data_IF_718975695396
#
_entry.id   IF_718975695396
#
_cell.length_a   1.000
_cell.length_b   1.000
_cell.length_c   1.000
_cell.angle_alpha   90.00
_cell.angle_beta   90.00
_cell.angle_gamma   90.00
#
_symmetry.space_group_name_H-M   'P 1'
#
loop_
_entity.id
_entity.type
_entity.pdbx_description
1 polymer ?
2 non-polymer ?
3 non-polymer ?
4 water ?
#
# COMPACT_ATOMS: atom_id res chain seq x y z
N UNK A 1 0.20 8.04 -0.77
CA UNK A 1 1.40 8.76 -1.31
C UNK A 1 1.03 9.76 -2.41
N UNK A 2 -0.11 9.56 -3.10
CA UNK A 2 -0.64 10.33 -4.24
C UNK A 2 -2.16 10.15 -4.35
N UNK A 3 -2.84 10.77 -5.34
CA UNK A 3 -4.31 10.79 -5.40
C UNK A 3 -4.97 9.42 -5.63
N UNK A 4 -4.26 8.49 -6.28
CA UNK A 4 -4.64 7.07 -6.37
C UNK A 4 -4.83 6.44 -5.00
N UNK A 5 -3.80 6.50 -4.16
CA UNK A 5 -3.80 5.95 -2.79
C UNK A 5 -4.85 6.69 -1.93
N UNK A 6 -5.07 8.00 -2.20
CA UNK A 6 -6.08 8.81 -1.46
C UNK A 6 -7.48 8.20 -1.65
N UNK A 7 -7.85 7.94 -2.88
CA UNK A 7 -9.18 7.37 -3.23
C UNK A 7 -9.26 5.97 -2.61
N UNK A 8 -8.24 5.15 -2.81
CA UNK A 8 -8.19 3.78 -2.28
C UNK A 8 -8.44 3.82 -0.76
N UNK A 9 -7.71 4.68 -0.05
CA UNK A 9 -7.82 4.80 1.44
C UNK A 9 -9.26 5.17 1.83
N UNK A 10 -9.89 6.10 1.12
CA UNK A 10 -11.27 6.57 1.46
C UNK A 10 -12.24 5.39 1.37
N UNK A 11 -12.08 4.53 0.36
CA UNK A 11 -12.89 3.29 0.19
C UNK A 11 -12.57 2.32 1.32
N UNK A 12 -11.28 2.09 1.64
CA UNK A 12 -10.95 1.07 2.65
C UNK A 12 -11.50 1.51 4.01
N UNK A 13 -11.40 2.79 4.35
CA UNK A 13 -11.73 3.28 5.72
C UNK A 13 -13.25 3.19 5.99
N UNK A 14 -14.11 3.30 4.99
CA UNK A 14 -15.56 3.36 5.21
C UNK A 14 -16.30 2.19 4.58
N UNK A 15 -15.75 1.53 3.55
CA UNK A 15 -16.56 0.52 2.82
C UNK A 15 -15.95 -0.89 2.88
N UNK A 16 -15.10 -1.23 3.86
CA UNK A 16 -14.56 -2.63 3.95
C UNK A 16 -14.81 -3.15 5.35
N UNK A 17 -14.99 -4.46 5.43
CA UNK A 17 -15.04 -5.22 6.70
C UNK A 17 -14.12 -6.43 6.50
N UNK A 18 -13.74 -7.06 7.60
CA UNK A 18 -13.03 -8.36 7.55
C UNK A 18 -14.10 -9.45 7.60
N UNK A 19 -14.22 -10.24 6.54
CA UNK A 19 -15.15 -11.39 6.48
C UNK A 19 -14.35 -12.67 6.74
N UNK A 20 -14.90 -13.53 7.60
CA UNK A 20 -14.31 -14.86 7.89
C UNK A 20 -15.38 -15.92 7.60
N UNK A 21 -15.04 -16.85 6.69
CA UNK A 21 -15.83 -18.08 6.40
C UNK A 21 -14.97 -19.27 6.85
N UNK A 22 -15.43 -20.50 6.60
CA UNK A 22 -14.64 -21.75 6.84
C UNK A 22 -13.41 -21.86 5.93
N UNK A 23 -13.36 -21.06 4.86
CA UNK A 23 -12.23 -21.04 3.88
C UNK A 23 -11.26 -19.90 4.18
N UNK A 24 -11.43 -19.18 5.31
CA UNK A 24 -10.48 -18.16 5.78
C UNK A 24 -11.02 -16.74 5.86
N UNK A 25 -10.08 -15.79 6.03
CA UNK A 25 -10.31 -14.34 6.16
C UNK A 25 -10.23 -13.66 4.80
N UNK A 26 -11.19 -12.79 4.46
CA UNK A 26 -11.21 -12.06 3.16
C UNK A 26 -11.48 -10.58 3.41
N UNK A 27 -10.86 -9.70 2.66
CA UNK A 27 -11.33 -8.31 2.47
C UNK A 27 -12.72 -8.42 1.86
N UNK A 28 -13.67 -7.67 2.35
CA UNK A 28 -15.05 -7.68 1.82
C UNK A 28 -15.50 -6.22 1.63
N UNK A 29 -15.92 -5.91 0.43
CA UNK A 29 -16.31 -4.55 -0.03
C UNK A 29 -17.81 -4.38 0.22
N UNK A 30 -18.17 -3.44 1.10
CA UNK A 30 -19.58 -3.03 1.29
C UNK A 30 -19.96 -2.04 0.19
N UNK A 31 -21.13 -2.19 -0.42
CA UNK A 31 -21.47 -1.39 -1.64
C UNK A 31 -22.58 -0.39 -1.29
N UNK A 32 -23.63 -0.86 -0.60
CA UNK A 32 -24.75 0.03 -0.16
C UNK A 32 -25.62 -0.76 0.81
N UNK A 33 -26.32 -0.04 1.68
CA UNK A 33 -27.22 -0.63 2.70
C UNK A 33 -26.44 -1.78 3.37
N UNK A 34 -26.95 -3.03 3.37
CA UNK A 34 -26.27 -4.14 4.08
C UNK A 34 -25.73 -5.10 3.02
N UNK A 35 -25.44 -4.60 1.83
CA UNK A 35 -25.08 -5.46 0.67
C UNK A 35 -23.58 -5.31 0.45
N UNK A 36 -22.87 -6.44 0.48
CA UNK A 36 -21.41 -6.53 0.24
C UNK A 36 -21.09 -7.55 -0.87
N UNK A 37 -19.84 -7.57 -1.32
CA UNK A 37 -19.34 -8.59 -2.28
C UNK A 37 -18.13 -9.32 -1.70
N UNK A 38 -17.91 -10.51 -2.21
CA UNK A 38 -16.77 -11.38 -1.79
C UNK A 38 -16.51 -12.36 -2.92
N UNK A 39 -15.29 -12.91 -3.07
CA UNK A 39 -15.10 -13.92 -4.11
C UNK A 39 -15.96 -15.16 -3.79
N UNK A 40 -16.48 -15.80 -4.84
CA UNK A 40 -17.38 -16.96 -4.71
C UNK A 40 -16.62 -18.13 -4.03
N UNK A 41 -15.30 -18.28 -4.24
CA UNK A 41 -14.51 -19.35 -3.57
C UNK A 41 -14.41 -19.14 -2.04
N UNK A 42 -14.90 -18.04 -1.48
CA UNK A 42 -15.05 -17.92 0.00
C UNK A 42 -16.12 -18.86 0.53
N UNK A 43 -17.04 -19.38 -0.29
CA UNK A 43 -18.10 -20.34 0.09
C UNK A 43 -18.94 -19.81 1.26
N UNK A 44 -19.60 -18.68 1.07
CA UNK A 44 -20.43 -18.05 2.12
C UNK A 44 -21.55 -19.03 2.48
N UNK A 45 -21.81 -19.24 3.77
CA UNK A 45 -22.93 -20.05 4.26
C UNK A 45 -24.01 -19.21 4.87
N UNK A 46 -24.77 -19.80 5.80
CA UNK A 46 -25.91 -19.17 6.50
C UNK A 46 -25.40 -18.20 7.55
N UNK A 47 -24.19 -18.42 8.06
CA UNK A 47 -23.54 -17.60 9.12
C UNK A 47 -22.13 -17.20 8.61
N UNK A 48 -21.74 -15.96 8.85
CA UNK A 48 -20.39 -15.43 8.47
C UNK A 48 -19.90 -14.62 9.67
N UNK A 49 -18.58 -14.44 9.82
CA UNK A 49 -18.02 -13.51 10.82
C UNK A 49 -17.60 -12.21 10.12
N UNK A 50 -18.08 -11.09 10.65
CA UNK A 50 -17.85 -9.73 10.12
C UNK A 50 -17.15 -8.93 11.22
N UNK A 51 -15.89 -8.57 11.04
CA UNK A 51 -15.04 -7.96 12.10
C UNK A 51 -15.23 -8.74 13.40
N UNK A 52 -15.17 -10.07 13.32
CA UNK A 52 -15.21 -11.05 14.45
C UNK A 52 -16.55 -11.11 15.17
N UNK A 53 -17.64 -10.59 14.56
CA UNK A 53 -19.03 -10.68 15.09
C UNK A 53 -19.80 -11.73 14.28
N UNK A 54 -20.41 -12.70 14.95
CA UNK A 54 -21.26 -13.73 14.31
C UNK A 54 -22.42 -13.01 13.60
N UNK A 55 -22.60 -13.22 12.30
CA UNK A 55 -23.61 -12.45 11.51
C UNK A 55 -24.42 -13.42 10.63
N UNK A 56 -25.75 -13.39 10.73
CA UNK A 56 -26.63 -14.16 9.84
C UNK A 56 -26.50 -13.60 8.42
N UNK A 57 -26.46 -14.48 7.43
CA UNK A 57 -26.52 -14.10 5.99
C UNK A 57 -28.00 -14.09 5.57
N UNK A 58 -28.56 -12.94 5.20
CA UNK A 58 -29.99 -12.86 4.80
C UNK A 58 -30.14 -13.37 3.37
N UNK A 59 -29.13 -13.24 2.52
CA UNK A 59 -29.16 -13.72 1.13
C UNK A 59 -27.74 -13.76 0.58
N UNK A 60 -27.45 -14.71 -0.31
CA UNK A 60 -26.14 -14.80 -0.98
C UNK A 60 -26.38 -15.32 -2.39
N UNK A 61 -25.80 -14.67 -3.40
CA UNK A 61 -26.00 -15.06 -4.80
C UNK A 61 -24.65 -15.04 -5.54
N UNK A 62 -24.23 -16.22 -6.00
CA UNK A 62 -23.06 -16.43 -6.88
C UNK A 62 -23.43 -16.00 -8.29
N UNK A 63 -22.85 -14.91 -8.78
CA UNK A 63 -23.25 -14.33 -10.09
C UNK A 63 -22.65 -15.16 -11.22
N UNK A 64 -23.41 -15.28 -12.30
CA UNK A 64 -22.96 -15.90 -13.57
C UNK A 64 -23.42 -15.01 -14.72
N UNK A 65 -22.68 -14.94 -15.83
CA UNK A 65 -23.15 -14.14 -16.98
C UNK A 65 -24.27 -14.91 -17.71
N UNK A 66 -24.81 -14.30 -18.75
CA UNK A 66 -25.97 -14.91 -19.46
C UNK A 66 -25.50 -16.03 -20.41
N UNK A 67 -24.20 -16.27 -20.59
CA UNK A 67 -23.67 -17.56 -21.16
C UNK A 67 -23.66 -18.67 -20.09
N UNK A 68 -24.10 -18.37 -18.85
CA UNK A 68 -24.09 -19.29 -17.69
C UNK A 68 -22.63 -19.66 -17.35
N UNK A 69 -21.73 -18.68 -17.43
CA UNK A 69 -20.30 -18.79 -17.01
C UNK A 69 -20.09 -18.08 -15.65
N UNK A 70 -19.33 -18.71 -14.77
CA UNK A 70 -18.88 -18.11 -13.49
C UNK A 70 -18.36 -16.68 -13.69
N UNK A 71 -18.73 -15.76 -12.80
CA UNK A 71 -18.10 -14.40 -12.69
C UNK A 71 -17.21 -14.29 -11.44
N UNK A 72 -17.31 -15.23 -10.49
CA UNK A 72 -16.49 -15.31 -9.25
C UNK A 72 -16.86 -14.21 -8.27
N UNK A 73 -18.01 -13.53 -8.45
CA UNK A 73 -18.56 -12.53 -7.48
C UNK A 73 -19.74 -13.18 -6.75
N UNK A 74 -19.75 -13.13 -5.42
CA UNK A 74 -20.95 -13.45 -4.61
C UNK A 74 -21.45 -12.15 -3.96
N UNK A 75 -22.71 -11.82 -4.16
CA UNK A 75 -23.36 -10.65 -3.52
C UNK A 75 -24.00 -11.18 -2.27
N UNK A 76 -23.67 -10.55 -1.14
CA UNK A 76 -24.15 -11.01 0.17
C UNK A 76 -24.96 -9.89 0.79
N UNK A 77 -26.12 -10.20 1.37
CA UNK A 77 -26.80 -9.26 2.28
C UNK A 77 -26.66 -9.75 3.71
N UNK A 78 -26.15 -8.88 4.58
CA UNK A 78 -25.74 -9.15 5.97
C UNK A 78 -26.84 -8.68 6.93
N UNK A 79 -27.19 -9.51 7.90
CA UNK A 79 -28.04 -9.08 9.03
C UNK A 79 -27.23 -8.21 10.00
N UNK A 80 -26.75 -7.08 9.50
CA UNK A 80 -25.90 -6.11 10.24
C UNK A 80 -26.80 -4.95 10.73
N UNK A 81 -26.45 -4.32 11.86
CA UNK A 81 -27.22 -3.23 12.48
C UNK A 81 -26.83 -1.86 11.90
N UNK A 82 -26.01 -1.82 10.86
CA UNK A 82 -25.43 -0.57 10.33
C UNK A 82 -25.37 -0.69 8.80
N UNK A 83 -25.67 0.38 8.05
CA UNK A 83 -25.54 0.43 6.57
C UNK A 83 -24.15 0.93 6.15
N UNK A 84 -23.71 0.50 4.98
CA UNK A 84 -22.52 1.05 4.29
C UNK A 84 -22.90 2.38 3.64
N UNK A 85 -21.93 3.29 3.60
CA UNK A 85 -21.97 4.42 2.64
C UNK A 85 -22.26 3.86 1.26
N UNK A 86 -23.20 4.46 0.55
CA UNK A 86 -23.54 4.03 -0.83
C UNK A 86 -22.44 4.52 -1.78
N UNK A 87 -21.70 3.59 -2.39
CA UNK A 87 -20.58 3.89 -3.34
C UNK A 87 -20.94 3.43 -4.75
N UNK A 88 -22.20 3.12 -5.02
CA UNK A 88 -22.59 2.60 -6.36
C UNK A 88 -22.27 3.59 -7.47
N UNK A 89 -22.27 4.91 -7.20
CA UNK A 89 -21.92 5.93 -8.24
C UNK A 89 -20.42 5.86 -8.59
N UNK A 90 -19.58 5.07 -7.89
CA UNK A 90 -18.16 4.91 -8.29
C UNK A 90 -17.93 3.67 -9.17
N UNK A 91 -18.97 2.88 -9.42
CA UNK A 91 -18.89 1.63 -10.21
C UNK A 91 -18.96 1.96 -11.69
N UNK A 92 -18.09 1.36 -12.51
CA UNK A 92 -18.16 1.50 -13.96
C UNK A 92 -19.44 0.89 -14.49
N UNK A 93 -19.92 1.42 -15.61
CA UNK A 93 -21.12 0.84 -16.27
C UNK A 93 -20.74 -0.24 -17.28
N UNK A 94 -19.57 -0.14 -17.93
CA UNK A 94 -19.14 -1.04 -19.03
C UNK A 94 -17.83 -1.76 -18.66
N UNK A 95 -17.53 -2.86 -19.38
CA UNK A 95 -16.24 -3.58 -19.30
C UNK A 95 -15.20 -2.65 -19.92
N UNK A 96 -14.01 -2.53 -19.37
CA UNK A 96 -13.03 -1.53 -19.83
C UNK A 96 -11.64 -1.92 -19.35
N UNK A 97 -10.63 -1.31 -19.96
CA UNK A 97 -9.22 -1.28 -19.52
C UNK A 97 -8.99 0.00 -18.70
N UNK A 98 -7.96 0.02 -17.87
CA UNK A 98 -7.68 1.13 -16.94
C UNK A 98 -6.17 1.38 -16.89
N UNK A 99 -5.80 2.62 -16.57
CA UNK A 99 -4.41 2.94 -16.16
C UNK A 99 -4.35 3.15 -14.64
N UNK A 100 -3.22 2.77 -14.05
CA UNK A 100 -2.75 3.29 -12.74
C UNK A 100 -3.75 2.88 -11.66
N UNK A 101 -3.97 1.59 -11.48
CA UNK A 101 -4.85 1.05 -10.42
C UNK A 101 -4.07 0.74 -9.14
N UNK A 102 -4.80 0.69 -8.01
CA UNK A 102 -4.31 0.28 -6.67
C UNK A 102 -5.16 -0.90 -6.22
N UNK A 103 -4.49 -1.91 -5.70
CA UNK A 103 -5.14 -3.06 -5.01
C UNK A 103 -4.95 -2.84 -3.53
N UNK A 104 -6.06 -2.82 -2.77
CA UNK A 104 -6.08 -2.51 -1.32
C UNK A 104 -6.66 -3.69 -0.54
N UNK A 105 -5.96 -4.11 0.53
CA UNK A 105 -6.30 -5.30 1.36
C UNK A 105 -6.32 -4.91 2.82
N UNK A 106 -7.29 -5.43 3.58
CA UNK A 106 -7.31 -5.23 5.03
C UNK A 106 -7.77 -6.54 5.69
N UNK A 107 -6.82 -7.29 6.26
CA UNK A 107 -7.10 -8.51 7.05
C UNK A 107 -6.23 -8.48 8.31
N UNK A 108 -6.47 -9.38 9.28
CA UNK A 108 -5.56 -9.69 10.41
C UNK A 108 -4.10 -9.78 9.92
N UNK A 109 -3.87 -10.59 8.90
CA UNK A 109 -2.54 -10.90 8.30
C UNK A 109 -1.94 -9.68 7.58
N UNK A 110 -2.75 -8.92 6.86
CA UNK A 110 -2.30 -7.80 5.97
C UNK A 110 -3.16 -6.56 6.24
N UNK A 111 -2.98 -5.89 7.40
CA UNK A 111 -3.67 -4.64 7.68
C UNK A 111 -3.11 -3.46 6.88
N UNK A 112 -3.97 -2.59 6.33
CA UNK A 112 -3.58 -1.30 5.73
C UNK A 112 -2.56 -1.51 4.61
N UNK A 113 -2.78 -2.53 3.78
CA UNK A 113 -1.93 -2.85 2.63
C UNK A 113 -2.48 -2.19 1.35
N UNK A 114 -1.61 -1.47 0.62
CA UNK A 114 -1.93 -0.80 -0.65
C UNK A 114 -0.81 -1.15 -1.65
N UNK A 115 -1.17 -1.61 -2.84
CA UNK A 115 -0.21 -2.04 -3.91
C UNK A 115 -0.52 -1.28 -5.19
N UNK A 116 0.42 -0.47 -5.72
CA UNK A 116 0.23 0.13 -7.04
C UNK A 116 0.49 -0.99 -8.07
N UNK A 117 -0.56 -1.44 -8.73
CA UNK A 117 -0.46 -2.59 -9.69
C UNK A 117 -0.29 -2.06 -11.10
N UNK A 118 -0.50 -0.78 -11.34
CA UNK A 118 -0.26 -0.18 -12.66
C UNK A 118 -1.38 -0.46 -13.64
N UNK A 119 -1.03 -0.76 -14.89
CA UNK A 119 -1.98 -0.94 -16.03
C UNK A 119 -2.88 -2.17 -15.82
N UNK A 120 -4.18 -2.01 -16.07
CA UNK A 120 -5.15 -3.14 -15.91
C UNK A 120 -5.78 -3.45 -17.28
N UNK A 121 -5.62 -4.69 -17.76
CA UNK A 121 -6.14 -5.19 -19.06
C UNK A 121 -7.53 -5.84 -18.87
N UNK A 122 -8.47 -5.53 -19.76
CA UNK A 122 -9.72 -6.32 -19.88
C UNK A 122 -9.30 -7.66 -20.48
N UNK A 123 -9.02 -8.64 -19.65
CA UNK A 123 -8.44 -9.96 -20.05
C UNK A 123 -9.55 -10.84 -20.64
N UNK A 124 -10.73 -10.79 -20.05
CA UNK A 124 -11.91 -11.57 -20.46
C UNK A 124 -11.93 -12.94 -19.85
N UNK A 125 -11.64 -13.98 -20.65
CA UNK A 125 -11.78 -15.39 -20.23
C UNK A 125 -10.53 -15.79 -19.45
N UNK A 126 -10.71 -16.48 -18.32
CA UNK A 126 -9.63 -17.11 -17.53
C UNK A 126 -10.15 -18.45 -17.03
N UNK A 127 -9.32 -19.48 -17.09
CA UNK A 127 -9.58 -20.74 -16.34
C UNK A 127 -9.01 -20.55 -14.94
N UNK A 128 -9.87 -20.25 -13.97
CA UNK A 128 -9.49 -19.83 -12.61
C UNK A 128 -9.63 -21.03 -11.67
N UNK A 129 -8.51 -21.62 -11.26
CA UNK A 129 -8.55 -22.84 -10.44
C UNK A 129 -9.37 -23.94 -11.10
N UNK A 130 -9.33 -24.08 -12.41
CA UNK A 130 -10.13 -25.11 -13.12
C UNK A 130 -11.53 -24.64 -13.54
N UNK A 131 -11.99 -23.45 -13.15
CA UNK A 131 -13.37 -22.97 -13.45
C UNK A 131 -13.33 -21.93 -14.56
N UNK A 132 -13.95 -22.18 -15.75
CA UNK A 132 -14.06 -21.15 -16.79
C UNK A 132 -14.71 -19.90 -16.16
N UNK A 133 -14.12 -18.74 -16.34
CA UNK A 133 -14.55 -17.50 -15.64
C UNK A 133 -14.54 -16.35 -16.64
N UNK A 134 -15.56 -15.48 -16.64
CA UNK A 134 -15.60 -14.31 -17.55
C UNK A 134 -15.37 -12.99 -16.81
N UNK A 135 -15.18 -11.92 -17.56
CA UNK A 135 -15.04 -10.50 -17.09
C UNK A 135 -13.85 -10.34 -16.12
N UNK A 136 -12.73 -10.96 -16.44
CA UNK A 136 -11.49 -10.90 -15.63
C UNK A 136 -10.66 -9.70 -16.08
N UNK A 137 -10.19 -8.94 -15.09
CA UNK A 137 -9.20 -7.85 -15.21
C UNK A 137 -7.84 -8.44 -14.88
N UNK A 138 -6.77 -8.04 -15.58
CA UNK A 138 -5.42 -8.60 -15.26
C UNK A 138 -4.44 -7.45 -15.04
N UNK A 139 -3.54 -7.64 -14.08
CA UNK A 139 -2.47 -6.68 -13.75
C UNK A 139 -1.19 -7.46 -13.50
N UNK A 140 -0.06 -6.86 -13.87
CA UNK A 140 1.27 -7.54 -13.84
C UNK A 140 1.89 -7.25 -12.51
N UNK A 141 1.34 -7.81 -11.43
CA UNK A 141 1.95 -7.79 -10.08
C UNK A 141 1.85 -9.18 -9.49
N UNK A 142 2.94 -9.69 -8.84
CA UNK A 142 2.97 -10.99 -8.19
C UNK A 142 2.22 -10.99 -6.86
N UNK A 143 0.89 -11.02 -6.95
CA UNK A 143 -0.05 -11.08 -5.80
C UNK A 143 0.04 -12.48 -5.14
N UNK A 144 -0.31 -12.58 -3.86
CA UNK A 144 -0.13 -13.80 -3.03
C UNK A 144 -1.40 -14.11 -2.26
N UNK A 145 -1.47 -15.35 -1.77
CA UNK A 145 -2.43 -15.83 -0.74
C UNK A 145 -2.56 -14.76 0.36
N UNK A 146 -3.80 -14.40 0.67
CA UNK A 146 -4.14 -13.34 1.63
C UNK A 146 -4.80 -12.11 0.97
N UNK A 147 -4.69 -11.97 -0.35
CA UNK A 147 -5.10 -10.75 -1.10
C UNK A 147 -6.48 -10.92 -1.75
N UNK A 148 -7.08 -12.12 -1.72
CA UNK A 148 -8.42 -12.35 -2.33
C UNK A 148 -9.46 -11.48 -1.64
N UNK A 149 -10.29 -10.81 -2.45
CA UNK A 149 -11.32 -9.87 -1.96
C UNK A 149 -10.78 -8.44 -2.00
N UNK A 150 -9.47 -8.29 -2.21
CA UNK A 150 -8.80 -6.98 -2.22
C UNK A 150 -9.53 -6.06 -3.18
N UNK A 151 -9.60 -4.78 -2.92
CA UNK A 151 -10.39 -3.85 -3.77
C UNK A 151 -9.44 -3.26 -4.81
N UNK A 152 -9.83 -3.33 -6.07
CA UNK A 152 -9.09 -2.64 -7.18
C UNK A 152 -9.79 -1.31 -7.50
N UNK A 153 -9.03 -0.21 -7.42
CA UNK A 153 -9.56 1.15 -7.67
C UNK A 153 -8.64 1.90 -8.65
N UNK A 154 -9.20 2.85 -9.37
CA UNK A 154 -8.49 4.02 -9.96
C UNK A 154 -9.06 5.25 -9.27
N UNK A 155 -8.47 6.43 -9.49
CA UNK A 155 -9.06 7.69 -8.96
C UNK A 155 -10.49 7.78 -9.47
N UNK A 156 -11.44 7.75 -8.53
CA UNK A 156 -12.86 7.96 -8.76
C UNK A 156 -13.58 6.72 -9.19
N UNK A 157 -12.95 5.54 -9.34
CA UNK A 157 -13.68 4.30 -9.71
C UNK A 157 -13.24 3.08 -8.91
N UNK A 158 -14.23 2.29 -8.50
CA UNK A 158 -14.05 0.96 -7.86
C UNK A 158 -14.33 -0.06 -8.96
N UNK A 159 -13.29 -0.74 -9.47
CA UNK A 159 -13.43 -1.48 -10.75
C UNK A 159 -13.48 -3.01 -10.57
N UNK A 160 -13.06 -3.55 -9.43
CA UNK A 160 -12.97 -5.01 -9.30
C UNK A 160 -12.59 -5.47 -7.90
N UNK A 161 -12.69 -6.79 -7.68
CA UNK A 161 -12.17 -7.46 -6.47
C UNK A 161 -11.22 -8.59 -6.94
N UNK A 162 -10.06 -8.62 -6.30
CA UNK A 162 -8.99 -9.63 -6.50
C UNK A 162 -9.52 -11.05 -6.26
N UNK A 163 -9.35 -11.97 -7.22
CA UNK A 163 -9.88 -13.37 -7.06
C UNK A 163 -8.76 -14.41 -7.29
N UNK A 164 -7.58 -14.04 -7.74
CA UNK A 164 -6.51 -15.04 -7.96
C UNK A 164 -5.26 -14.51 -8.63
N UNK A 165 -4.28 -15.39 -8.87
CA UNK A 165 -3.03 -15.03 -9.57
C UNK A 165 -2.25 -16.26 -10.00
N UNK A 166 -1.18 -16.08 -10.76
CA UNK A 166 -0.37 -17.22 -11.27
C UNK A 166 1.11 -17.05 -10.86
N UNK A 167 1.40 -16.22 -9.85
CA UNK A 167 2.75 -15.92 -9.36
C UNK A 167 3.35 -14.68 -10.01
N UNK A 168 3.07 -14.40 -11.29
CA UNK A 168 3.57 -13.20 -12.03
C UNK A 168 2.46 -12.15 -12.22
N UNK A 169 1.24 -12.63 -12.46
CA UNK A 169 0.07 -11.76 -12.73
C UNK A 169 -1.00 -11.96 -11.63
N UNK A 170 -1.84 -10.94 -11.45
CA UNK A 170 -3.01 -10.98 -10.56
C UNK A 170 -4.29 -10.79 -11.37
N UNK A 171 -5.40 -11.31 -10.89
CA UNK A 171 -6.70 -11.33 -11.62
C UNK A 171 -7.81 -10.82 -10.71
N UNK A 172 -8.68 -9.96 -11.24
CA UNK A 172 -9.77 -9.39 -10.45
C UNK A 172 -11.08 -9.67 -11.22
N UNK A 173 -12.18 -9.93 -10.53
CA UNK A 173 -13.53 -9.96 -11.14
C UNK A 173 -14.04 -8.52 -11.28
N UNK A 174 -14.55 -8.14 -12.44
CA UNK A 174 -15.15 -6.79 -12.64
C UNK A 174 -16.29 -6.56 -11.68
N UNK A 175 -16.40 -5.31 -11.18
CA UNK A 175 -17.64 -4.81 -10.59
C UNK A 175 -18.30 -3.89 -11.64
N UNK A 176 -19.57 -4.11 -11.89
CA UNK A 176 -20.41 -3.31 -12.78
C UNK A 176 -21.59 -2.71 -12.02
N UNK A 177 -21.94 -1.47 -12.34
CA UNK A 177 -23.10 -0.77 -11.74
C UNK A 177 -24.37 -1.65 -11.81
N UNK A 178 -24.55 -2.36 -12.93
CA UNK A 178 -25.79 -3.15 -13.20
C UNK A 178 -25.91 -4.31 -12.20
N UNK A 179 -24.84 -4.73 -11.53
CA UNK A 179 -24.98 -5.80 -10.52
C UNK A 179 -25.75 -5.29 -9.30
N UNK A 180 -25.85 -3.98 -9.05
CA UNK A 180 -26.36 -3.47 -7.74
C UNK A 180 -27.55 -2.52 -7.88
N UNK A 181 -28.30 -2.61 -8.97
CA UNK A 181 -29.56 -1.83 -9.15
C UNK A 181 -30.65 -2.50 -8.30
N UNK A 182 -31.61 -1.72 -7.80
CA UNK A 182 -32.65 -2.18 -6.83
C UNK A 182 -33.95 -1.39 -7.05
N UNK B 2 4.20 -11.98 7.08
CA UNK B 2 3.98 -12.10 8.55
C UNK B 2 5.04 -11.34 9.35
N UNK B 3 6.29 -11.88 9.45
CA UNK B 3 7.38 -11.17 10.13
C UNK B 3 7.76 -9.85 9.42
N UNK B 4 7.65 -9.82 8.08
CA UNK B 4 7.89 -8.62 7.24
C UNK B 4 6.94 -7.48 7.56
N UNK B 5 5.63 -7.75 7.62
CA UNK B 5 4.59 -6.74 7.95
C UNK B 5 4.66 -6.37 9.43
N UNK B 6 4.99 -7.33 10.30
CA UNK B 6 5.15 -7.09 11.77
C UNK B 6 6.36 -6.17 12.01
N UNK B 7 7.46 -6.40 11.27
CA UNK B 7 8.68 -5.58 11.38
C UNK B 7 8.39 -4.15 10.91
N UNK B 8 7.75 -4.01 9.76
CA UNK B 8 7.41 -2.67 9.20
C UNK B 8 6.52 -1.92 10.20
N UNK B 9 5.53 -2.58 10.83
CA UNK B 9 4.63 -1.92 11.84
C UNK B 9 5.43 -1.50 13.06
N UNK B 10 6.39 -2.31 13.53
CA UNK B 10 7.18 -2.00 14.74
C UNK B 10 8.02 -0.75 14.49
N UNK B 11 8.56 -0.63 13.28
CA UNK B 11 9.41 0.54 12.91
C UNK B 11 8.50 1.77 12.77
N UNK B 12 7.36 1.61 12.10
CA UNK B 12 6.32 2.67 11.97
C UNK B 12 5.97 3.23 13.36
N UNK B 13 5.50 2.37 14.26
CA UNK B 13 4.89 2.81 15.55
C UNK B 13 5.90 3.54 16.43
N UNK B 14 7.10 3.04 16.61
CA UNK B 14 8.08 3.68 17.52
C UNK B 14 9.04 4.64 16.80
N UNK B 15 9.36 4.46 15.53
CA UNK B 15 10.50 5.19 14.91
C UNK B 15 10.07 6.15 13.78
N UNK B 16 8.79 6.35 13.50
CA UNK B 16 8.38 7.20 12.38
C UNK B 16 7.56 8.39 12.93
N UNK B 17 7.90 9.60 12.49
CA UNK B 17 7.18 10.85 12.85
C UNK B 17 6.78 11.61 11.59
N UNK B 18 5.84 12.54 11.71
CA UNK B 18 5.45 13.44 10.59
C UNK B 18 6.30 14.71 10.66
N UNK B 19 7.12 14.95 9.65
CA UNK B 19 8.02 16.13 9.60
C UNK B 19 7.38 17.10 8.61
N UNK B 20 7.28 18.39 8.95
CA UNK B 20 6.73 19.41 8.03
C UNK B 20 7.77 20.52 7.89
N UNK B 21 8.25 20.71 6.65
CA UNK B 21 9.18 21.78 6.21
C UNK B 21 8.39 22.83 5.42
N UNK B 22 9.12 23.78 4.82
CA UNK B 22 8.53 24.79 3.89
C UNK B 22 7.86 24.06 2.73
N UNK B 23 8.30 22.85 2.40
CA UNK B 23 7.83 22.10 1.20
C UNK B 23 6.58 21.26 1.52
N UNK B 24 6.24 21.08 2.77
CA UNK B 24 5.07 20.29 3.20
C UNK B 24 5.49 19.07 4.04
N UNK B 25 4.70 17.99 3.98
CA UNK B 25 4.84 16.86 4.94
C UNK B 25 5.66 15.74 4.34
N UNK B 26 6.51 15.15 5.18
CA UNK B 26 7.38 14.00 4.84
C UNK B 26 7.34 12.96 5.97
N UNK B 27 7.32 11.69 5.60
CA UNK B 27 7.60 10.58 6.52
C UNK B 27 9.05 10.71 7.02
N UNK B 28 9.28 10.83 8.30
CA UNK B 28 10.66 10.98 8.83
C UNK B 28 11.00 9.76 9.70
N UNK B 29 12.20 9.21 9.52
CA UNK B 29 12.66 8.07 10.33
C UNK B 29 13.61 8.56 11.45
N UNK B 30 13.22 8.38 12.70
CA UNK B 30 14.14 8.56 13.83
C UNK B 30 15.01 7.35 14.04
N UNK B 31 16.31 7.56 14.22
CA UNK B 31 17.32 6.46 14.15
C UNK B 31 17.88 6.15 15.56
N UNK B 32 18.20 7.17 16.33
CA UNK B 32 18.68 7.06 17.74
C UNK B 32 18.73 8.45 18.38
N UNK B 33 18.70 8.52 19.72
CA UNK B 33 18.84 9.83 20.40
C UNK B 33 17.89 10.83 19.75
N UNK B 34 18.36 12.01 19.34
CA UNK B 34 17.48 12.99 18.65
C UNK B 34 17.91 13.08 17.19
N UNK B 35 18.38 11.98 16.62
CA UNK B 35 18.92 11.94 15.23
C UNK B 35 17.91 11.27 14.31
N UNK B 36 17.46 11.98 13.28
CA UNK B 36 16.49 11.47 12.27
C UNK B 36 17.02 11.67 10.85
N UNK B 37 16.34 11.05 9.90
CA UNK B 37 16.67 11.24 8.45
C UNK B 37 15.41 11.58 7.66
N UNK B 38 15.64 12.35 6.62
CA UNK B 38 14.57 12.87 5.71
C UNK B 38 15.25 13.04 4.34
N UNK B 39 14.51 12.95 3.20
CA UNK B 39 15.09 13.24 1.88
C UNK B 39 15.66 14.66 1.78
N UNK B 40 16.80 14.84 1.09
CA UNK B 40 17.45 16.17 0.97
C UNK B 40 16.46 17.17 0.34
N UNK B 41 15.59 16.70 -0.56
CA UNK B 41 14.62 17.57 -1.28
C UNK B 41 13.57 18.16 -0.36
N UNK B 42 13.49 17.74 0.90
CA UNK B 42 12.56 18.35 1.89
C UNK B 42 13.00 19.79 2.26
N UNK B 43 14.24 20.22 1.97
CA UNK B 43 14.69 21.61 2.27
C UNK B 43 14.50 21.91 3.76
N UNK B 44 15.14 21.13 4.61
CA UNK B 44 15.08 21.34 6.07
C UNK B 44 15.68 22.73 6.37
N UNK B 45 15.03 23.49 7.25
CA UNK B 45 15.47 24.84 7.64
C UNK B 45 15.97 24.87 9.07
N UNK B 46 15.78 25.99 9.74
CA UNK B 46 16.25 26.19 11.14
C UNK B 46 15.19 25.60 12.05
N UNK B 47 13.94 25.58 11.58
CA UNK B 47 12.75 25.13 12.36
C UNK B 47 12.03 24.09 11.51
N UNK B 48 11.55 23.05 12.15
CA UNK B 48 10.72 22.01 11.51
C UNK B 48 9.56 21.68 12.45
N UNK B 49 8.43 21.23 11.90
CA UNK B 49 7.33 20.68 12.71
C UNK B 49 7.44 19.16 12.76
N UNK B 50 7.36 18.60 13.98
CA UNK B 50 7.43 17.13 14.27
C UNK B 50 6.13 16.74 14.95
N UNK B 51 5.25 16.03 14.24
CA UNK B 51 3.87 15.75 14.71
C UNK B 51 3.18 17.06 15.15
N UNK B 52 3.35 18.11 14.36
CA UNK B 52 2.68 19.44 14.44
C UNK B 52 3.28 20.29 15.57
N UNK B 53 4.37 19.86 16.21
CA UNK B 53 5.11 20.65 17.23
C UNK B 53 6.29 21.39 16.58
N UNK B 54 6.32 22.72 16.71
CA UNK B 54 7.48 23.57 16.34
C UNK B 54 8.76 23.08 17.03
N UNK B 55 9.78 22.71 16.26
CA UNK B 55 11.04 22.09 16.79
C UNK B 55 12.25 22.74 16.12
N UNK B 56 13.20 23.22 16.92
CA UNK B 56 14.48 23.75 16.41
C UNK B 56 15.29 22.57 15.83
N UNK B 57 15.81 22.72 14.63
CA UNK B 57 16.83 21.78 14.08
C UNK B 57 18.23 22.25 14.51
N UNK B 58 18.89 21.50 15.38
CA UNK B 58 20.23 21.89 15.91
C UNK B 58 21.27 21.76 14.82
N UNK B 59 21.16 20.74 13.97
CA UNK B 59 22.14 20.42 12.90
C UNK B 59 21.41 19.72 11.77
N UNK B 60 21.81 20.02 10.53
CA UNK B 60 21.37 19.29 9.33
C UNK B 60 22.57 19.07 8.41
N UNK B 61 22.76 17.82 7.98
CA UNK B 61 23.86 17.38 7.09
C UNK B 61 23.26 16.74 5.84
N UNK B 62 23.49 17.35 4.67
CA UNK B 62 23.09 16.80 3.37
C UNK B 62 24.19 15.82 2.96
N UNK B 63 23.96 14.51 3.12
CA UNK B 63 25.05 13.52 3.02
C UNK B 63 25.59 13.44 1.59
N UNK B 64 26.91 13.31 1.48
CA UNK B 64 27.63 13.05 0.19
C UNK B 64 28.68 11.98 0.48
N UNK B 65 29.01 11.14 -0.50
CA UNK B 65 29.98 10.05 -0.27
C UNK B 65 31.41 10.56 -0.54
N UNK B 66 32.38 9.66 -0.46
CA UNK B 66 33.81 10.05 -0.59
C UNK B 66 34.16 10.38 -2.04
N UNK B 67 33.28 10.13 -3.02
CA UNK B 67 33.46 10.63 -4.40
C UNK B 67 32.90 12.07 -4.50
N UNK B 68 32.43 12.62 -3.38
CA UNK B 68 31.79 13.96 -3.36
C UNK B 68 30.54 13.92 -4.24
N UNK B 69 29.73 12.86 -4.11
CA UNK B 69 28.47 12.70 -4.87
C UNK B 69 27.30 12.69 -3.87
N UNK B 70 26.19 13.37 -4.20
CA UNK B 70 24.94 13.41 -3.44
C UNK B 70 24.47 12.01 -3.13
N UNK B 71 23.99 11.83 -1.89
CA UNK B 71 23.26 10.59 -1.46
C UNK B 71 21.75 10.83 -1.22
N UNK B 72 21.31 12.09 -1.20
CA UNK B 72 19.88 12.49 -1.12
C UNK B 72 19.26 12.19 0.26
N UNK B 73 20.07 11.96 1.25
CA UNK B 73 19.67 11.81 2.68
C UNK B 73 20.19 13.03 3.43
N UNK B 74 19.34 13.62 4.25
CA UNK B 74 19.73 14.65 5.19
C UNK B 74 19.57 14.09 6.60
N UNK B 75 20.66 14.12 7.36
CA UNK B 75 20.64 13.73 8.78
C UNK B 75 20.35 14.99 9.60
N UNK B 76 19.35 14.94 10.50
CA UNK B 76 19.03 16.13 11.34
C UNK B 76 19.18 15.74 12.80
N UNK B 77 19.66 16.68 13.62
CA UNK B 77 19.61 16.63 15.11
C UNK B 77 18.48 17.57 15.56
N UNK B 78 17.54 17.07 16.36
CA UNK B 78 16.32 17.82 16.77
C UNK B 78 16.46 18.26 18.23
N UNK B 79 15.99 19.47 18.55
CA UNK B 79 15.88 19.97 19.95
C UNK B 79 14.52 19.53 20.53
N UNK B 80 14.42 18.28 21.00
CA UNK B 80 13.20 17.73 21.65
C UNK B 80 13.60 16.76 22.77
N UNK B 81 12.73 16.61 23.78
CA UNK B 81 13.00 15.80 24.99
C UNK B 81 12.99 14.32 24.61
N UNK B 82 11.97 13.89 23.87
CA UNK B 82 11.83 12.46 23.49
C UNK B 82 13.11 12.01 22.78
N UNK B 83 13.57 10.81 23.14
CA UNK B 83 14.68 10.10 22.50
C UNK B 83 14.07 9.01 21.60
N UNK B 84 14.59 8.82 20.40
CA UNK B 84 14.16 7.73 19.48
C UNK B 84 14.73 6.41 19.99
N UNK B 85 13.95 5.35 19.90
CA UNK B 85 14.37 3.93 20.11
C UNK B 85 15.54 3.64 19.18
N UNK B 86 16.73 3.28 19.70
CA UNK B 86 17.91 3.01 18.84
C UNK B 86 17.58 1.85 17.90
N UNK B 87 17.75 2.06 16.58
CA UNK B 87 17.54 1.02 15.53
C UNK B 87 18.78 0.89 14.65
N UNK B 88 19.93 1.41 15.06
CA UNK B 88 21.17 1.33 14.25
C UNK B 88 21.55 -0.12 13.95
N UNK B 89 21.23 -1.06 14.84
CA UNK B 89 21.59 -2.50 14.64
C UNK B 89 20.77 -3.10 13.51
N UNK B 90 19.69 -2.44 13.04
CA UNK B 90 18.91 -2.94 11.88
C UNK B 90 19.35 -2.34 10.54
N UNK B 91 20.33 -1.44 10.51
CA UNK B 91 20.87 -0.86 9.24
C UNK B 91 21.90 -1.78 8.61
N UNK B 92 21.83 -2.00 7.29
CA UNK B 92 22.83 -2.81 6.59
C UNK B 92 24.23 -2.18 6.68
N UNK B 93 25.23 -3.05 6.76
CA UNK B 93 26.66 -2.64 6.77
C UNK B 93 27.12 -2.24 5.37
N UNK B 94 26.62 -2.92 4.35
CA UNK B 94 27.08 -2.78 2.94
C UNK B 94 25.90 -2.60 1.99
N UNK B 95 26.19 -2.22 0.74
CA UNK B 95 25.21 -2.10 -0.35
C UNK B 95 24.75 -3.51 -0.71
N UNK B 96 23.47 -3.71 -1.04
CA UNK B 96 22.91 -5.06 -1.28
C UNK B 96 21.60 -4.95 -2.07
N UNK B 97 21.18 -6.07 -2.66
CA UNK B 97 19.84 -6.30 -3.26
C UNK B 97 19.01 -7.01 -2.18
N UNK B 98 17.68 -6.93 -2.30
CA UNK B 98 16.67 -7.49 -1.37
C UNK B 98 15.41 -7.92 -2.14
N UNK B 99 14.55 -8.72 -1.53
CA UNK B 99 13.16 -8.96 -2.02
C UNK B 99 12.19 -8.91 -0.86
N UNK B 100 10.89 -8.89 -1.15
CA UNK B 100 9.80 -8.85 -0.13
C UNK B 100 10.02 -7.61 0.75
N UNK B 101 10.31 -6.46 0.13
CA UNK B 101 10.46 -5.16 0.83
C UNK B 101 9.09 -4.49 0.98
N UNK B 102 8.90 -3.77 2.08
CA UNK B 102 7.71 -2.93 2.33
C UNK B 102 8.14 -1.47 2.39
N UNK B 103 7.30 -0.58 1.85
CA UNK B 103 7.46 0.89 1.94
C UNK B 103 6.32 1.35 2.86
N UNK B 104 6.66 2.06 3.93
CA UNK B 104 5.74 2.45 5.04
C UNK B 104 5.62 3.98 5.15
N UNK B 105 4.47 4.51 4.72
CA UNK B 105 4.15 5.96 4.60
C UNK B 105 3.39 6.44 5.85
N UNK B 106 3.76 7.61 6.39
CA UNK B 106 3.09 8.18 7.56
C UNK B 106 3.05 9.71 7.45
N UNK B 107 1.90 10.25 7.04
CA UNK B 107 1.65 11.72 7.04
C UNK B 107 0.24 12.00 7.59
N UNK B 108 -0.18 13.27 7.71
CA UNK B 108 -1.57 13.59 8.16
C UNK B 108 -2.58 13.03 7.18
N UNK B 109 -2.26 13.03 5.88
CA UNK B 109 -3.13 12.57 4.79
C UNK B 109 -3.10 11.03 4.65
N UNK B 110 -1.98 10.39 5.00
CA UNK B 110 -1.77 8.92 4.80
C UNK B 110 -1.17 8.36 6.08
N UNK B 111 -1.95 8.17 7.15
CA UNK B 111 -1.42 7.64 8.39
C UNK B 111 -1.30 6.12 8.23
N UNK B 112 -0.30 5.48 8.78
CA UNK B 112 -0.26 3.98 8.73
C UNK B 112 -0.64 3.38 7.35
N UNK B 113 0.08 3.68 6.27
CA UNK B 113 -0.11 3.01 4.95
C UNK B 113 1.12 2.12 4.63
N UNK B 114 0.91 0.83 4.33
CA UNK B 114 1.99 -0.14 4.00
C UNK B 114 1.89 -0.58 2.53
N UNK B 115 2.98 -0.36 1.78
CA UNK B 115 3.01 -0.66 0.33
C UNK B 115 4.07 -1.72 0.07
N UNK B 116 3.67 -3.00 -0.15
CA UNK B 116 4.56 -4.07 -0.59
C UNK B 116 5.15 -3.65 -1.94
N UNK B 117 6.46 -3.60 -2.06
CA UNK B 117 7.07 -3.24 -3.36
C UNK B 117 7.79 -4.44 -3.98
N UNK B 118 8.15 -5.43 -3.14
CA UNK B 118 8.74 -6.71 -3.56
C UNK B 118 10.25 -6.58 -3.75
N UNK B 119 10.69 -6.95 -4.94
CA UNK B 119 12.13 -7.08 -5.29
C UNK B 119 12.73 -5.68 -5.36
N UNK B 120 13.80 -5.48 -4.59
CA UNK B 120 14.61 -4.23 -4.55
C UNK B 120 16.00 -4.51 -5.13
N UNK B 121 16.36 -3.76 -6.17
CA UNK B 121 17.67 -3.82 -6.85
C UNK B 121 18.63 -2.74 -6.32
N UNK B 122 19.90 -3.08 -6.07
CA UNK B 122 21.01 -2.10 -5.97
C UNK B 122 21.24 -1.47 -7.35
N UNK B 123 20.64 -0.32 -7.60
CA UNK B 123 20.57 0.35 -8.93
C UNK B 123 21.85 1.19 -9.11
N UNK B 124 22.31 1.83 -8.03
CA UNK B 124 23.53 2.66 -7.95
C UNK B 124 23.30 4.10 -8.39
N UNK B 125 23.83 4.46 -9.56
CA UNK B 125 23.90 5.85 -10.04
C UNK B 125 22.54 6.24 -10.60
N UNK B 126 22.07 7.44 -10.30
CA UNK B 126 20.80 7.98 -10.87
C UNK B 126 20.93 9.49 -10.96
N UNK B 127 20.53 10.03 -12.10
CA UNK B 127 20.40 11.50 -12.25
C UNK B 127 19.02 11.90 -11.74
N UNK B 128 18.97 12.35 -10.49
CA UNK B 128 17.71 12.66 -9.80
C UNK B 128 17.45 14.17 -9.81
N UNK B 129 16.47 14.62 -10.60
CA UNK B 129 16.11 16.06 -10.65
C UNK B 129 17.27 16.88 -11.18
N UNK B 130 18.14 16.28 -11.99
CA UNK B 130 19.35 16.93 -12.54
C UNK B 130 20.58 16.81 -11.65
N UNK B 131 20.45 16.18 -10.47
CA UNK B 131 21.59 15.95 -9.53
C UNK B 131 22.10 14.51 -9.61
N UNK B 132 23.38 14.28 -9.99
CA UNK B 132 24.01 12.96 -9.91
C UNK B 132 23.99 12.40 -8.47
N UNK B 133 23.48 11.18 -8.31
CA UNK B 133 23.14 10.57 -6.99
C UNK B 133 23.64 9.12 -6.98
N UNK B 134 24.24 8.72 -5.88
CA UNK B 134 24.76 7.34 -5.66
C UNK B 134 23.85 6.55 -4.72
N UNK B 135 24.10 5.24 -4.62
CA UNK B 135 23.47 4.28 -3.66
C UNK B 135 21.94 4.33 -3.73
N UNK B 136 21.35 4.34 -4.92
CA UNK B 136 19.88 4.26 -5.12
C UNK B 136 19.44 2.79 -5.18
N UNK B 137 18.45 2.43 -4.37
CA UNK B 137 17.65 1.19 -4.48
C UNK B 137 16.47 1.44 -5.45
N UNK B 138 16.14 0.47 -6.30
CA UNK B 138 15.00 0.59 -7.25
C UNK B 138 14.01 -0.56 -7.02
N UNK B 139 12.72 -0.25 -7.15
CA UNK B 139 11.57 -1.19 -7.11
C UNK B 139 10.55 -0.75 -8.15
N UNK B 140 9.75 -1.68 -8.64
CA UNK B 140 8.56 -1.33 -9.44
C UNK B 140 7.68 -0.41 -8.62
N UNK B 141 7.14 0.63 -9.26
CA UNK B 141 6.26 1.65 -8.64
C UNK B 141 5.51 2.35 -9.74
N UNK B 142 4.57 1.63 -10.40
CA UNK B 142 3.94 2.09 -11.63
C UNK B 142 2.83 3.10 -11.32
N UNK B 143 3.21 4.25 -10.75
CA UNK B 143 2.31 5.32 -10.28
C UNK B 143 3.15 6.60 -10.17
N UNK B 144 2.48 7.75 -10.18
CA UNK B 144 3.14 9.06 -9.90
C UNK B 144 2.75 9.41 -8.46
N UNK B 145 3.63 9.09 -7.53
CA UNK B 145 3.51 9.46 -6.10
C UNK B 145 4.05 10.89 -5.89
N UNK B 146 3.53 11.57 -4.86
CA UNK B 146 4.06 12.86 -4.40
C UNK B 146 5.39 12.71 -3.66
N UNK B 147 5.76 13.76 -2.93
CA UNK B 147 7.10 13.95 -2.35
C UNK B 147 7.28 13.24 -0.98
N UNK B 148 6.19 12.81 -0.33
CA UNK B 148 6.21 12.59 1.14
C UNK B 148 7.19 11.45 1.50
N UNK B 149 7.41 10.53 0.58
CA UNK B 149 8.34 9.38 0.80
C UNK B 149 7.86 8.41 1.88
N UNK B 150 8.80 7.66 2.51
CA UNK B 150 8.45 6.51 3.34
C UNK B 150 9.68 5.66 3.62
N UNK B 151 9.54 4.74 4.54
CA UNK B 151 10.66 3.91 5.05
C UNK B 151 10.57 2.56 4.36
N UNK B 152 11.69 2.09 3.80
CA UNK B 152 11.74 0.76 3.12
C UNK B 152 12.34 -0.27 4.09
N UNK B 153 11.60 -1.33 4.40
CA UNK B 153 12.10 -2.43 5.28
C UNK B 153 12.03 -3.77 4.59
N UNK B 154 12.84 -4.70 5.07
CA UNK B 154 12.70 -6.14 4.75
C UNK B 154 12.37 -6.83 6.08
N UNK B 155 12.35 -8.15 6.12
CA UNK B 155 12.46 -8.87 7.41
C UNK B 155 13.82 -8.52 8.03
N UNK B 156 13.81 -7.90 9.20
CA UNK B 156 14.99 -7.67 10.05
C UNK B 156 15.88 -6.54 9.60
N UNK B 157 15.57 -5.78 8.54
CA UNK B 157 16.46 -4.65 8.16
C UNK B 157 15.68 -3.39 7.74
N UNK B 158 16.21 -2.24 8.13
CA UNK B 158 15.75 -0.92 7.63
C UNK B 158 16.72 -0.45 6.55
N UNK B 159 16.32 -0.56 5.29
CA UNK B 159 17.27 -0.51 4.14
C UNK B 159 17.31 0.84 3.45
N UNK B 160 16.30 1.70 3.61
CA UNK B 160 16.31 2.94 2.80
C UNK B 160 15.10 3.82 3.08
N UNK B 161 15.14 5.05 2.54
CA UNK B 161 14.00 6.01 2.50
C UNK B 161 13.72 6.38 1.05
N UNK B 162 12.44 6.36 0.67
CA UNK B 162 11.93 6.72 -0.66
C UNK B 162 12.27 8.18 -1.00
N UNK B 163 12.95 8.42 -2.11
CA UNK B 163 13.38 9.80 -2.51
C UNK B 163 12.82 10.24 -3.87
N UNK B 164 12.31 9.34 -4.73
CA UNK B 164 11.66 9.75 -5.99
C UNK B 164 11.15 8.59 -6.83
N UNK B 165 10.84 8.89 -8.09
CA UNK B 165 10.23 7.92 -9.03
C UNK B 165 10.07 8.50 -10.43
N UNK B 166 9.90 7.63 -11.43
CA UNK B 166 9.80 8.04 -12.85
C UNK B 166 8.49 7.53 -13.45
N UNK B 167 7.49 7.18 -12.63
CA UNK B 167 6.16 6.71 -13.08
C UNK B 167 6.08 5.20 -13.30
N UNK B 168 7.20 4.52 -13.55
CA UNK B 168 7.34 3.06 -13.68
C UNK B 168 8.13 2.48 -12.51
N UNK B 169 9.16 3.22 -12.04
CA UNK B 169 10.07 2.73 -10.98
C UNK B 169 10.05 3.71 -9.83
N UNK B 170 10.31 3.20 -8.63
CA UNK B 170 10.44 3.97 -7.40
C UNK B 170 11.89 3.88 -6.93
N UNK B 171 12.39 4.96 -6.33
CA UNK B 171 13.82 5.01 -5.90
C UNK B 171 13.92 5.38 -4.43
N UNK B 172 14.79 4.67 -3.70
CA UNK B 172 15.13 4.91 -2.30
C UNK B 172 16.63 5.14 -2.16
N UNK B 173 17.01 6.03 -1.26
CA UNK B 173 18.42 6.20 -0.84
C UNK B 173 18.74 5.13 0.19
N UNK B 174 19.88 4.44 0.05
CA UNK B 174 20.28 3.42 1.05
C UNK B 174 20.52 4.09 2.40
N UNK B 175 20.18 3.37 3.50
CA UNK B 175 20.71 3.67 4.84
C UNK B 175 21.80 2.62 5.14
N UNK B 176 22.95 3.08 5.58
CA UNK B 176 24.10 2.21 5.95
C UNK B 176 24.47 2.50 7.41
N UNK B 177 24.96 1.48 8.10
CA UNK B 177 25.31 1.58 9.53
C UNK B 177 26.34 2.70 9.73
N UNK B 178 27.26 2.84 8.78
CA UNK B 178 28.41 3.77 8.91
C UNK B 178 27.94 5.22 8.92
N UNK B 179 26.70 5.52 8.51
CA UNK B 179 26.27 6.95 8.45
C UNK B 179 26.05 7.49 9.87
N UNK B 180 25.85 6.59 10.85
CA UNK B 180 25.41 6.94 12.22
C UNK B 180 26.35 6.43 13.32
N UNK B 181 27.59 6.08 13.00
CA UNK B 181 28.64 5.70 13.98
C UNK B 181 29.40 6.94 14.48
X LIG C 1 5.06 -9.01 -1.33
X LIG C 1 5.69 -9.55 2.24
X LIG C 1 6.65 -10.73 2.32
X LIG C 1 5.42 -8.78 -0.08
X LIG C 1 5.68 -8.09 -2.14
X LIG C 1 5.49 -8.09 -3.61
X LIG C 1 4.96 -9.51 0.95
X LIG C 1 5.25 -9.27 4.73
X LIG C 1 3.67 -8.59 3.12
X LIG C 1 4.67 -9.58 3.38
X LIG C 1 2.86 -8.89 1.98
X LIG C 1 3.55 -9.86 1.05
X LIG C 1 6.48 -7.18 -1.62
X LIG C 1 6.53 -7.44 0.04
X LIG D 1 25.14 11.36 12.75
X LIG D 1 25.13 12.73 13.39
X LIG D 1 25.00 10.20 14.07
X LIG D 1 26.82 11.01 12.28
#
# INVERSE_FOLDING_TARGET
>A
MGPGFDFAQAIMKKNTVIARTEKGEFTMLGVYDRVAVIPTHASVGEIIYINDVETRVLDACALRDLTDTNLEITIVKLDRNQKFRDIRHFLPRCEDDYNDAVLSVHTSKFPNMYIPVGQVTNYGFLNLGGTPTHRILMYNFPTRAGQCGGVVTTTGKVIGIHVGGNGAQGFAAMLLHSYFTD
>B
MGPGFDFAQAIMKKNTVIARTEKGEFTMLGVYDRVAVIPTHASVGEIIYINDVETRVLDACALRDLTDTNLEITIVKLDRNQKFRDIRHFLPRCEDDYNDAVLSVHTSKFPNMYIPVGQVTNYGFLNLGGTPTHRILMYNFPTRAGQCGGVVTTTGKVIGIHVGGNGAQGFAAMLLHSYFTD
>C hetero
1 TNU N1 C4 C5 C6 C7 C8 N C O C1 C2 C3 N2 S
>D hetero
1 DMS S O C1 C2
#
